data_IF_003804839090
#
_entry.id   IF_003804839090
#
_cell.length_a   1.000
_cell.length_b   1.000
_cell.length_c   1.000
_cell.angle_alpha   90.00
_cell.angle_beta   90.00
_cell.angle_gamma   90.00
#
_symmetry.space_group_name_H-M   'P 1'
#
loop_
_entity.id
_entity.type
_entity.pdbx_description
1 polymer ?
#
# COMPACT_ATOMS: atom_id res chain seq x y z
N UNK A 1 -26.61 1.69 10.18
CA UNK A 1 -25.85 3.30 10.32
C UNK A 1 -25.49 3.39 9.23
N UNK A 2 -25.84 4.07 8.55
CA UNK A 2 -25.36 4.93 7.00
C UNK A 2 -23.68 4.92 7.74
N UNK A 3 -22.86 4.66 6.22
CA UNK A 3 -21.35 5.53 6.12
C UNK A 3 -21.44 6.41 5.17
N UNK A 4 -21.06 7.36 5.72
CA UNK A 4 -20.23 8.40 4.84
C UNK A 4 -19.47 8.32 4.18
N UNK A 5 -19.43 9.14 2.77
CA UNK A 5 -18.36 9.16 1.94
C UNK A 5 -17.04 9.20 1.74
N UNK A 6 -16.99 9.83 2.92
CA UNK A 6 -15.46 9.85 3.23
C UNK A 6 -15.16 8.01 4.18
N UNK A 7 -15.82 7.73 4.97
CA UNK A 7 -15.58 6.63 5.62
C UNK A 7 -15.43 5.47 4.65
N UNK A 8 -16.61 5.14 3.43
CA UNK A 8 -16.70 4.47 2.24
C UNK A 8 -15.37 4.39 1.37
N UNK A 9 -14.98 6.09 1.01
CA UNK A 9 -13.73 5.80 0.59
C UNK A 9 -12.47 5.86 0.92
N UNK A 10 -12.30 5.75 2.09
CA UNK A 10 -11.08 5.25 3.53
C UNK A 10 -11.22 3.93 3.24
N UNK A 11 -12.39 2.77 3.27
CA UNK A 11 -12.04 1.48 3.46
C UNK A 11 -12.18 0.91 2.05
N UNK A 12 -12.44 1.59 1.17
CA UNK A 12 -12.46 1.45 -0.84
C UNK A 12 -10.81 1.66 -0.96
N UNK A 13 -10.49 2.31 -0.40
CA UNK A 13 -9.02 2.78 -1.05
C UNK A 13 -7.69 1.94 -0.01
N UNK A 14 -7.91 1.62 1.16
CA UNK A 14 -7.58 0.36 1.46
C UNK A 14 -7.56 -0.99 1.44
N UNK A 15 -8.90 -1.19 0.73
CA UNK A 15 -8.98 -2.59 0.56
C UNK A 15 -7.98 -2.72 -1.16
N UNK A 16 -8.16 -1.73 -1.97
CA UNK A 16 -8.05 -1.58 -3.19
C UNK A 16 -6.32 -1.77 -3.24
N UNK A 17 -5.26 -1.17 -2.25
CA UNK A 17 -4.23 -1.08 -1.73
C UNK A 17 -4.06 -2.01 -1.46
N UNK A 18 -4.55 -3.52 -0.09
CA UNK A 18 -4.00 -4.21 0.13
C UNK A 18 -4.28 -5.49 -0.86
N UNK A 19 -5.27 -5.83 -1.52
CA UNK A 19 -5.01 -6.21 -2.87
C UNK A 19 -4.12 -6.45 -3.71
N UNK A 20 -3.42 -5.04 -3.65
CA UNK A 20 -2.01 -5.27 -4.71
C UNK A 20 -1.42 -6.31 -4.23
N UNK A 21 -1.09 -6.39 -2.50
CA UNK A 21 -0.46 -7.26 -1.61
C UNK A 21 -0.74 -8.59 -1.07
N UNK A 22 -2.05 -9.12 -1.75
CA UNK A 22 -2.36 -10.17 -1.55
C UNK A 22 -2.09 -11.77 -1.18
N UNK A 23 -0.63 -11.96 -1.52
CA UNK A 23 0.37 -13.02 -0.98
C UNK A 23 0.45 -13.14 -0.08
N UNK A 24 0.80 -11.59 0.75
CA UNK A 24 1.16 -11.52 2.10
C UNK A 24 0.22 -11.97 3.44
N UNK A 25 1.22 -12.48 4.10
CA UNK A 25 0.40 -13.25 6.01
C UNK A 25 -0.33 -12.16 6.31
N UNK A 26 -1.24 -12.32 7.41
CA UNK A 26 -2.04 -10.89 7.85
C UNK A 26 -0.83 -9.61 8.74
N UNK A 27 0.03 -10.72 9.09
CA UNK A 27 1.22 -9.47 10.25
C UNK A 27 1.87 -9.07 9.04
N UNK A 28 2.44 -9.28 7.59
CA UNK A 28 3.11 -9.06 6.64
C UNK A 28 2.23 -8.03 6.36
N UNK A 29 1.07 -8.45 5.95
CA UNK A 29 0.03 -6.55 5.55
C UNK A 29 0.20 -5.72 6.20
N UNK A 30 0.00 -6.38 7.30
CA UNK A 30 -0.38 -5.08 8.59
C UNK A 30 0.81 -3.97 8.27
N UNK A 31 1.94 -4.71 8.14
CA UNK A 31 3.68 -3.92 8.43
C UNK A 31 3.60 -3.09 6.94
N UNK A 32 3.19 -3.93 5.98
CA UNK A 32 3.56 -3.26 4.52
C UNK A 32 2.16 -1.69 4.18
N UNK A 33 1.17 -2.09 5.22
CA UNK A 33 0.23 -0.62 5.19
C UNK A 33 0.28 0.27 6.10
N UNK A 34 1.15 -0.13 7.08
CA UNK A 34 1.32 0.88 8.30
C UNK A 34 2.18 2.18 7.47
N UNK A 35 2.00 3.10 7.31
CA UNK A 35 2.94 4.24 6.56
C UNK A 35 3.55 5.31 7.68
N UNK A 36 2.08 5.73 8.55
CA UNK A 36 2.99 6.57 9.44
C UNK A 36 3.15 6.14 10.93
N UNK A 37 4.45 7.28 10.98
CA UNK A 37 5.24 7.05 11.84
C UNK A 37 6.32 5.57 12.17
N UNK A 38 6.93 5.44 13.12
CA UNK A 38 8.02 4.62 12.95
C UNK A 38 7.56 2.60 13.32
N UNK A 39 7.81 2.22 12.41
CA UNK A 39 7.55 0.36 12.41
C UNK A 39 9.01 -0.33 12.75
N UNK A 40 9.39 -0.96 13.97
CA UNK A 40 10.06 -1.96 14.12
C UNK A 40 10.08 -2.72 13.66
N UNK A 41 10.72 -3.34 12.82
CA UNK A 41 10.75 -5.29 12.48
C UNK A 41 11.92 -6.19 13.24
N UNK A 42 11.64 -6.70 14.07
CA UNK A 42 12.43 -7.44 14.91
C UNK A 42 12.78 -8.88 14.37
N UNK A 43 12.41 -9.17 13.41
CA UNK A 43 13.01 -10.38 12.76
C UNK A 43 14.02 -10.81 12.46
N UNK A 44 14.61 -12.10 12.38
CA UNK A 44 15.96 -12.19 11.75
C UNK A 44 15.77 -12.71 10.02
N UNK A 45 17.02 -12.07 9.80
CA UNK A 45 17.47 -12.43 8.10
C UNK A 45 16.54 -13.58 7.86
N UNK A 46 15.88 -14.29 6.76
CA UNK A 46 15.32 -15.39 6.32
C UNK A 46 13.96 -15.59 7.15
N UNK A 47 12.90 -14.68 7.54
CA UNK A 47 12.00 -15.18 8.63
C UNK A 47 10.67 -14.33 7.78
N UNK A 48 10.80 -13.62 6.61
CA UNK A 48 9.94 -12.96 5.75
C UNK A 48 10.23 -11.18 6.15
N UNK A 49 10.97 -10.69 7.40
CA UNK A 49 11.50 -9.77 7.22
C UNK A 49 11.35 -8.53 6.03
N UNK A 50 12.42 -9.17 5.20
CA UNK A 50 13.06 -8.73 3.89
C UNK A 50 11.90 -8.29 3.23
N UNK A 51 11.10 -9.51 2.93
CA UNK A 51 9.66 -9.42 2.19
C UNK A 51 8.89 -8.10 2.70
N UNK A 52 8.66 -7.80 3.90
CA UNK A 52 7.88 -6.49 4.58
C UNK A 52 8.45 -5.28 4.09
N UNK A 53 9.52 -5.08 4.02
CA UNK A 53 10.98 -4.31 3.71
C UNK A 53 10.69 -4.08 2.41
N UNK A 54 10.69 -4.68 1.33
CA UNK A 54 10.52 -4.34 -0.38
C UNK A 54 9.30 -3.83 -0.69
N UNK A 55 8.17 -4.55 0.21
CA UNK A 55 6.72 -4.60 -0.26
C UNK A 55 6.59 -2.93 0.95
N UNK A 56 6.75 -2.78 2.05
CA UNK A 56 6.23 -1.55 2.39
C UNK A 56 7.00 -0.40 1.47
N UNK A 57 8.36 -0.42 1.09
CA UNK A 57 8.66 0.26 0.26
C UNK A 57 8.37 0.87 -1.09
N UNK A 58 7.54 -0.60 -2.03
CA UNK A 58 6.87 -0.47 -3.10
C UNK A 58 5.48 -0.03 -2.97
N UNK A 59 5.19 -0.36 -1.47
CA UNK A 59 3.67 0.32 -1.22
C UNK A 59 3.97 1.97 -1.18
N UNK A 60 4.82 2.10 -0.06
CA UNK A 60 5.43 4.25 -0.39
C UNK A 60 5.70 4.65 -1.55
N UNK A 61 6.45 3.89 -2.48
CA UNK A 61 6.78 4.44 -4.14
C UNK A 61 4.92 4.16 -4.82
N UNK A 62 3.96 3.51 -4.50
CA UNK A 62 3.18 3.63 -5.48
C UNK A 62 2.04 4.09 -5.09
N UNK A 63 1.42 4.02 -3.28
CA UNK A 63 0.48 4.85 -3.05
C UNK A 63 0.25 5.71 -1.76
N UNK A 64 2.19 5.86 -1.62
CA UNK A 64 2.23 6.64 -0.35
C UNK A 64 1.95 6.81 0.80
N UNK A 65 0.82 7.61 1.31
CA UNK A 65 0.14 7.12 2.66
C UNK A 65 -1.49 6.64 2.24
N UNK A 66 -1.80 6.47 1.50
CA UNK A 66 -3.10 5.92 0.86
C UNK A 66 -3.52 5.14 1.88
N UNK A 67 -3.04 4.07 2.43
CA UNK A 67 -3.16 2.58 3.11
C UNK A 67 -4.25 3.32 4.49
N UNK A 68 -3.19 4.19 5.00
CA UNK A 68 -3.81 4.19 6.73
C UNK A 68 -3.62 5.63 6.61
N UNK A 69 -4.14 6.73 5.70
CA UNK A 69 -4.09 7.62 6.27
C UNK A 69 -5.66 7.86 6.23
N UNK A 70 -6.40 9.61 6.82
CA UNK A 70 -7.07 9.43 7.15
C UNK A 70 -8.13 10.87 6.24
N UNK A 71 -7.09 11.12 5.22
CA UNK A 71 -7.58 12.60 4.40
C UNK A 71 -7.76 11.75 3.12
N UNK A 72 -8.77 12.29 2.89
CA UNK A 72 -9.89 12.05 1.18
C UNK A 72 -9.57 13.63 0.81
N UNK A 73 -9.00 13.62 0.01
CA UNK A 73 -8.69 14.40 -1.40
C UNK A 73 -9.83 15.21 -1.63
N UNK A 74 -9.79 16.23 -1.72
CA UNK A 74 -10.91 17.34 -2.41
C UNK A 74 -11.61 17.21 -3.74
N UNK A 75 -10.66 16.42 -4.84
CA UNK A 75 -10.83 16.15 -5.97
C UNK A 75 -11.86 14.70 -6.00
N UNK A 76 -11.73 13.90 -5.04
CA UNK A 76 -12.11 12.67 -5.32
C UNK A 76 -14.04 12.60 -5.39
N UNK A 77 -14.33 12.32 -6.14
CA UNK A 77 -16.13 12.02 -6.82
C UNK A 77 -16.48 10.88 -6.62
N UNK A 78 -17.65 11.25 -6.18
CA UNK A 78 -18.87 9.62 -6.02
C UNK A 78 -18.41 8.76 -7.14
N UNK A 79 -18.44 9.44 -8.50
CA UNK A 79 -17.61 8.30 -9.50
C UNK A 79 -16.56 8.05 -8.99
N UNK A 80 -15.65 8.23 -8.65
CA UNK A 80 -14.61 7.80 -7.98
C UNK A 80 -14.17 6.24 -7.31
N UNK A 81 -15.00 6.61 -6.04
CA UNK A 81 -15.92 5.78 -5.61
C UNK A 81 -16.50 4.56 -5.77
N UNK A 82 -17.52 4.88 -6.97
CA UNK A 82 -17.79 4.02 -7.53
C UNK A 82 -16.80 3.17 -7.95
N UNK A 83 -16.21 3.81 -8.78
CA UNK A 83 -15.39 2.82 -9.52
C UNK A 83 -14.34 2.24 -8.62
N UNK A 84 -13.74 2.67 -7.54
CA UNK A 84 -13.13 1.78 -6.78
C UNK A 84 -13.96 0.24 -5.95
N UNK A 85 -15.22 0.53 -5.55
CA UNK A 85 -15.85 -0.85 -4.99
C UNK A 85 -16.40 -1.32 -6.17
N UNK A 86 -16.61 -0.88 -7.62
CA UNK A 86 -16.52 -1.73 -8.80
C UNK A 86 -15.58 -2.57 -8.86
N UNK A 87 -14.36 -1.83 -8.69
CA UNK A 87 -13.14 -2.80 -9.08
C UNK A 87 -13.10 -3.77 -8.39
N UNK A 88 -13.28 -3.70 -7.12
CA UNK A 88 -13.13 -4.47 -5.31
C UNK A 88 -14.04 -5.61 -5.70
N UNK A 89 -15.27 -5.44 -6.49
CA UNK A 89 -15.72 -6.72 -6.58
C UNK A 89 -15.52 -7.67 -7.96
N UNK A 90 -15.25 -6.78 -8.66
CA UNK A 90 -14.95 -7.74 -10.21
C UNK A 90 -13.04 -8.26 -9.91
N UNK A 91 -12.29 -7.27 -9.71
CA UNK A 91 -11.23 -7.75 -10.09
C UNK A 91 -10.59 -7.60 -11.09
N UNK A 92 -11.32 -6.80 -11.76
CA UNK A 92 -11.20 -6.80 -13.50
C UNK A 92 -9.30 -6.23 -13.72
N UNK A 93 -8.50 -6.76 -14.48
CA UNK A 93 -7.21 -6.32 -14.53
C UNK A 93 -7.07 -5.09 -15.57
N UNK A 94 -8.50 -4.72 -16.08
CA UNK A 94 -8.08 -3.51 -16.91
C UNK A 94 -8.95 -2.17 -16.45
N UNK A 95 -9.23 -2.33 -14.78
CA UNK A 95 -9.47 -1.06 -14.27
C UNK A 95 -8.08 -0.89 -12.79
N UNK A 96 -7.49 -2.06 -12.88
CA UNK A 96 -6.78 -1.94 -11.56
C UNK A 96 -5.57 -0.52 -12.22
N UNK A 97 -5.20 -0.08 -12.93
CA UNK A 97 -4.37 0.67 -13.32
C UNK A 97 -5.08 2.26 -12.88
N UNK A 98 -6.38 2.41 -13.24
CA UNK A 98 -6.89 3.67 -12.43
C UNK A 98 -7.45 3.60 -11.31
N UNK A 99 -7.74 2.21 -10.63
CA UNK A 99 -8.04 2.39 -9.47
C UNK A 99 -6.85 2.45 -8.62
N UNK A 100 -5.80 1.90 -8.55
CA UNK A 100 -4.13 2.25 -8.26
C UNK A 100 -4.11 3.56 -8.07
N UNK A 101 -4.38 4.41 -9.18
CA UNK A 101 -4.42 6.01 -9.24
C UNK A 101 -4.51 6.33 -8.71
N UNK A 102 -6.14 6.30 -8.05
CA UNK A 102 -6.88 7.13 -7.44
C UNK A 102 -7.04 6.90 -5.73
N UNK A 103 -6.44 5.83 -5.76
CA UNK A 103 -5.78 5.38 -4.50
C UNK A 103 -4.29 5.96 -3.95
N UNK A 104 -3.78 6.97 -4.59
CA UNK A 104 -2.30 7.37 -4.43
C UNK A 104 -2.48 8.84 -3.52
N UNK A 105 -2.10 9.11 -2.12
CA UNK A 105 -1.71 10.02 -1.48
C UNK A 105 -0.53 10.08 -1.18
N UNK A 106 0.30 11.49 -1.81
CA UNK A 106 1.69 11.64 -1.85
C UNK A 106 2.48 10.63 -2.10
N UNK A 107 2.60 9.81 -2.75
CA UNK A 107 3.44 8.72 -3.02
C UNK A 107 4.62 9.24 -3.30
N UNK A 108 5.96 8.55 -2.78
CA UNK A 108 6.84 8.87 -2.24
C UNK A 108 7.96 8.94 -3.46
N UNK A 109 9.12 9.93 -3.77
CA UNK A 109 10.02 9.49 -4.43
C UNK A 109 11.15 8.81 -4.49
N UNK A 110 11.46 7.75 -4.96
CA UNK A 110 12.40 6.71 -4.49
C UNK A 110 13.52 6.83 -3.91
N UNK A 111 14.20 8.26 -4.27
CA UNK A 111 15.53 8.87 -3.45
C UNK A 111 15.19 8.83 -2.20
N UNK A 112 13.98 9.60 -1.98
CA UNK A 112 13.59 10.05 -0.47
C UNK A 112 13.50 8.92 0.36
N UNK A 113 13.83 7.69 0.22
CA UNK A 113 13.50 6.14 0.94
C UNK A 113 15.33 5.66 1.34
N UNK A 114 15.13 5.41 2.65
CA UNK A 114 16.16 5.01 2.87
C UNK A 114 15.93 3.77 3.60
N UNK A 115 16.58 2.75 2.56
CA UNK A 115 16.43 1.33 3.62
C UNK A 115 17.40 1.07 3.68
N UNK A 116 17.92 -0.20 5.35
CA UNK A 116 19.02 -0.31 5.82
C UNK A 116 18.83 -2.02 5.50
N UNK A 117 19.82 -2.67 5.19
CA UNK A 117 19.77 -3.85 5.46
C UNK A 117 21.64 -4.00 6.50
N UNK A 118 21.00 -6.11 6.76
CA UNK A 118 22.12 -6.27 7.40
C UNK A 118 23.07 -7.31 7.00
N UNK A 119 22.48 -7.90 5.30
CA UNK A 119 22.86 -8.83 4.73
C UNK A 119 23.38 -8.15 3.06
N UNK A 120 23.86 -8.60 2.69
CA UNK A 120 24.49 -8.51 1.33
C UNK A 120 23.06 -9.38 0.15
N UNK A 121 22.53 -10.82 0.82
CA UNK A 121 21.86 -11.07 0.23
C UNK A 121 20.38 -9.79 0.24
N UNK A 122 19.88 -9.42 1.33
CA UNK A 122 18.92 -8.36 1.90
C UNK A 122 19.23 -7.14 0.63
N UNK A 123 20.57 -6.71 0.78
CA UNK A 123 20.55 -5.53 0.33
C UNK A 123 20.13 -6.08 -1.77
N UNK A 124 20.60 -7.46 -1.89
CA UNK A 124 20.50 -7.65 -3.34
C UNK A 124 19.25 -7.70 -3.86
N UNK A 125 18.44 -8.22 -3.10
CA UNK A 125 16.74 -8.66 -2.85
C UNK A 125 16.06 -7.32 -3.23
N UNK A 126 16.42 -6.28 -2.15
CA UNK A 126 15.95 -5.41 -2.74
C UNK A 126 16.07 -4.63 -4.19
N UNK A 127 17.00 -4.20 -4.17
CA UNK A 127 18.00 -4.06 -5.61
C UNK A 127 17.26 -4.89 -6.81
N UNK A 128 17.07 -6.07 -6.83
CA UNK A 128 16.11 -6.93 -7.73
C UNK A 128 14.81 -6.48 -7.82
N UNK A 129 13.71 -6.27 -6.59
CA UNK A 129 12.69 -6.38 -6.23
C UNK A 129 11.81 -4.67 -6.51
N UNK A 130 12.69 -4.15 -6.58
CA UNK A 130 12.69 -2.41 -6.60
C UNK A 130 12.57 -1.98 -7.88
#
# INVERSE_FOLDING_TARGET
MEQTFESRFLAARRAVIAARFQNLNAMQLEGVLTTQGPLLLLAGAGSGKTTVLINRIANLIAFGEGSDSQEVPDYVTEEDLTYLEAYLKTQDPAMQLQAERLCALRPAAPWSILAITFTNKAAREMRERL
#
